data_IF_535520819003
#
_entry.id   IF_535520819003
#
_cell.length_a   1.000
_cell.length_b   1.000
_cell.length_c   1.000
_cell.angle_alpha   90.00
_cell.angle_beta   90.00
_cell.angle_gamma   90.00
#
_symmetry.space_group_name_H-M   'P 1'
#
loop_
_entity.id
_entity.type
_entity.pdbx_description
1 polymer ?
2 branched ?
3 non-polymer ?
4 non-polymer ?
5 water ?
#
# COMPACT_ATOMS: atom_id res chain seq x y z
N UNK A 18 -32.67 -7.22 -22.17
CA UNK A 18 -31.48 -8.06 -22.21
C UNK A 18 -30.26 -7.35 -21.66
N UNK A 19 -30.11 -7.39 -20.34
CA UNK A 19 -29.01 -6.72 -19.67
C UNK A 19 -27.67 -7.38 -19.97
N UNK A 20 -26.66 -6.55 -20.17
CA UNK A 20 -25.30 -7.04 -20.30
C UNK A 20 -24.68 -7.09 -18.91
N UNK A 21 -23.95 -8.14 -18.62
CA UNK A 21 -23.32 -8.28 -17.31
C UNK A 21 -21.94 -7.64 -17.33
N UNK A 22 -21.69 -6.77 -16.36
CA UNK A 22 -20.37 -6.20 -16.14
C UNK A 22 -19.84 -6.81 -14.86
N UNK A 23 -18.68 -7.47 -14.95
CA UNK A 23 -18.08 -8.13 -13.81
C UNK A 23 -17.01 -7.22 -13.19
N UNK A 24 -17.15 -6.97 -11.90
CA UNK A 24 -16.34 -5.98 -11.18
C UNK A 24 -15.65 -6.63 -9.99
N UNK A 25 -14.36 -6.37 -9.83
CA UNK A 25 -13.55 -6.99 -8.78
C UNK A 25 -12.99 -5.96 -7.80
N UNK A 26 -13.19 -6.23 -6.52
CA UNK A 26 -12.69 -5.40 -5.43
C UNK A 26 -12.63 -6.14 -4.12
N UNK A 27 -12.11 -5.48 -3.09
CA UNK A 27 -11.87 -6.22 -1.85
C UNK A 27 -13.13 -6.48 -1.04
N UNK A 28 -13.06 -7.49 -0.17
CA UNK A 28 -14.21 -7.93 0.61
C UNK A 28 -14.90 -6.77 1.33
N UNK A 29 -14.10 -5.86 1.88
CA UNK A 29 -14.63 -4.75 2.65
C UNK A 29 -15.51 -3.82 1.81
N UNK A 30 -15.25 -3.73 0.51
CA UNK A 30 -16.05 -2.88 -0.38
C UNK A 30 -17.30 -3.60 -0.86
N UNK A 31 -17.42 -4.89 -0.53
CA UNK A 31 -18.57 -5.69 -0.93
C UNK A 31 -19.40 -6.10 0.29
N UNK A 32 -18.99 -5.65 1.46
CA UNK A 32 -19.60 -6.05 2.74
C UNK A 32 -20.72 -5.08 3.11
N UNK A 33 -21.96 -5.59 3.18
CA UNK A 33 -23.09 -4.71 3.53
C UNK A 33 -22.88 -4.03 4.87
N UNK A 34 -22.18 -4.70 5.78
CA UNK A 34 -21.96 -4.15 7.10
C UNK A 34 -21.09 -2.91 7.04
N UNK A 35 -20.36 -2.74 5.94
CA UNK A 35 -19.52 -1.56 5.73
C UNK A 35 -20.05 -0.70 4.58
N UNK A 36 -21.34 -0.85 4.27
CA UNK A 36 -22.01 -0.04 3.26
C UNK A 36 -21.82 -0.50 1.82
N UNK A 37 -21.12 -1.63 1.66
CA UNK A 37 -20.81 -2.24 0.37
C UNK A 37 -20.57 -1.18 -0.70
N UNK A 38 -19.55 -0.38 -0.45
CA UNK A 38 -19.22 0.74 -1.32
C UNK A 38 -19.21 0.42 -2.80
N UNK A 39 -18.59 -0.70 -3.16
CA UNK A 39 -18.42 -0.99 -4.58
C UNK A 39 -19.76 -1.28 -5.25
N UNK A 40 -20.62 -2.04 -4.59
CA UNK A 40 -21.96 -2.31 -5.11
C UNK A 40 -22.78 -1.02 -5.18
N UNK A 41 -22.70 -0.26 -4.09
CA UNK A 41 -23.41 1.02 -3.97
C UNK A 41 -23.04 1.94 -5.13
N UNK A 42 -21.75 2.05 -5.42
CA UNK A 42 -21.32 2.93 -6.50
C UNK A 42 -21.64 2.36 -7.89
N UNK A 43 -21.54 1.04 -8.08
CA UNK A 43 -21.95 0.46 -9.35
C UNK A 43 -23.44 0.74 -9.61
N UNK A 44 -24.26 0.61 -8.58
CA UNK A 44 -25.70 0.88 -8.75
C UNK A 44 -25.94 2.35 -9.05
N UNK A 45 -25.23 3.23 -8.37
CA UNK A 45 -25.33 4.67 -8.66
C UNK A 45 -24.94 4.98 -10.10
N UNK A 46 -23.86 4.34 -10.57
CA UNK A 46 -23.45 4.48 -11.95
C UNK A 46 -24.56 4.08 -12.92
N UNK A 47 -25.19 2.93 -12.66
CA UNK A 47 -26.26 2.47 -13.54
C UNK A 47 -27.41 3.48 -13.55
N UNK A 48 -27.74 4.00 -12.37
CA UNK A 48 -28.88 4.94 -12.25
C UNK A 48 -28.60 6.22 -13.03
N UNK A 49 -27.34 6.62 -13.03
CA UNK A 49 -26.93 7.83 -13.75
C UNK A 49 -26.80 7.65 -15.27
N UNK A 50 -26.83 6.40 -15.73
CA UNK A 50 -26.63 6.07 -17.13
C UNK A 50 -27.74 5.16 -17.65
N UNK A 51 -28.96 5.68 -17.73
CA UNK A 51 -30.10 4.88 -18.17
C UNK A 51 -29.97 4.33 -19.59
N UNK A 52 -29.10 4.92 -20.40
CA UNK A 52 -28.87 4.43 -21.75
C UNK A 52 -28.17 3.09 -21.76
N UNK A 53 -27.51 2.77 -20.65
CA UNK A 53 -26.88 1.46 -20.50
C UNK A 53 -27.86 0.46 -19.89
N UNK A 54 -27.88 -0.73 -20.46
CA UNK A 54 -28.72 -1.80 -19.96
C UNK A 54 -27.80 -2.87 -19.38
N UNK A 55 -27.46 -2.69 -18.11
CA UNK A 55 -26.42 -3.50 -17.49
C UNK A 55 -26.82 -4.04 -16.14
N UNK A 56 -26.18 -5.12 -15.75
CA UNK A 56 -26.24 -5.58 -14.37
C UNK A 56 -24.82 -5.94 -13.98
N UNK A 57 -24.63 -6.19 -12.70
CA UNK A 57 -23.31 -6.39 -12.14
C UNK A 57 -23.14 -7.73 -11.47
N UNK A 58 -21.95 -8.31 -11.64
CA UNK A 58 -21.52 -9.45 -10.86
C UNK A 58 -20.20 -9.04 -10.23
N UNK A 59 -19.96 -9.52 -9.02
CA UNK A 59 -18.81 -9.09 -8.24
C UNK A 59 -17.85 -10.22 -7.90
N UNK A 60 -16.56 -9.94 -8.05
CA UNK A 60 -15.52 -10.89 -7.68
C UNK A 60 -14.67 -10.30 -6.56
N UNK A 61 -14.64 -10.98 -5.42
CA UNK A 61 -13.92 -10.49 -4.24
C UNK A 61 -12.43 -10.82 -4.30
N UNK A 62 -11.60 -9.78 -4.26
CA UNK A 62 -10.16 -9.95 -4.26
C UNK A 62 -9.50 -8.68 -3.75
N UNK A 63 -8.52 -8.85 -2.85
CA UNK A 63 -7.71 -7.73 -2.39
C UNK A 63 -7.00 -7.07 -3.55
N UNK A 64 -6.88 -5.75 -3.48
CA UNK A 64 -6.04 -5.05 -4.45
C UNK A 64 -4.59 -5.57 -4.50
N UNK A 65 -4.11 -6.11 -3.38
CA UNK A 65 -2.76 -6.65 -3.27
C UNK A 65 -2.54 -7.87 -4.16
N UNK A 66 -3.63 -8.56 -4.45
CA UNK A 66 -3.64 -9.82 -5.19
C UNK A 66 -4.10 -9.65 -6.64
N UNK A 67 -4.47 -8.43 -7.05
CA UNK A 67 -5.08 -8.26 -8.36
C UNK A 67 -4.20 -8.68 -9.52
N UNK A 68 -2.91 -8.37 -9.47
CA UNK A 68 -1.98 -8.77 -10.51
C UNK A 68 -2.04 -10.28 -10.72
N UNK A 69 -1.95 -11.02 -9.63
CA UNK A 69 -1.93 -12.49 -9.70
C UNK A 69 -3.23 -13.02 -10.32
N UNK A 70 -4.35 -12.47 -9.87
CA UNK A 70 -5.65 -12.93 -10.35
C UNK A 70 -5.83 -12.59 -11.83
N UNK A 71 -5.54 -11.39 -12.25
CA UNK A 71 -5.77 -10.99 -13.59
C UNK A 71 -4.73 -11.53 -14.61
N UNK A 72 -3.45 -11.41 -14.31
CA UNK A 72 -2.44 -11.74 -15.28
C UNK A 72 -2.38 -13.23 -15.60
N UNK A 73 -2.84 -14.03 -14.68
CA UNK A 73 -2.88 -15.47 -14.92
C UNK A 73 -3.65 -15.78 -16.20
N UNK A 74 -4.70 -14.99 -16.47
CA UNK A 74 -5.60 -15.22 -17.59
C UNK A 74 -6.51 -14.02 -17.72
N UNK A 75 -6.06 -12.99 -18.45
CA UNK A 75 -6.88 -11.78 -18.45
C UNK A 75 -8.30 -11.96 -19.03
N UNK A 76 -8.41 -12.79 -20.04
CA UNK A 76 -9.71 -13.01 -20.66
C UNK A 76 -10.70 -13.65 -19.70
N UNK A 77 -10.19 -14.36 -18.69
CA UNK A 77 -11.05 -15.00 -17.69
C UNK A 77 -11.38 -14.07 -16.53
N UNK A 78 -10.77 -12.90 -16.51
CA UNK A 78 -10.85 -12.00 -15.36
C UNK A 78 -11.96 -10.97 -15.48
N UNK A 79 -12.22 -10.29 -14.36
CA UNK A 79 -13.25 -9.25 -14.30
C UNK A 79 -13.02 -8.15 -15.33
N UNK A 80 -14.10 -7.50 -15.73
CA UNK A 80 -14.08 -6.42 -16.71
C UNK A 80 -13.45 -5.14 -16.16
N UNK A 81 -13.73 -4.91 -14.89
CA UNK A 81 -13.29 -3.71 -14.18
C UNK A 81 -12.76 -4.15 -12.81
N UNK A 82 -11.58 -3.67 -12.41
CA UNK A 82 -10.99 -4.16 -11.17
C UNK A 82 -10.16 -3.14 -10.42
N UNK A 83 -10.09 -3.35 -9.11
CA UNK A 83 -9.37 -2.48 -8.20
C UNK A 83 -8.01 -3.10 -7.87
N UNK A 84 -6.93 -2.34 -8.08
CA UNK A 84 -5.59 -2.86 -7.95
C UNK A 84 -4.63 -1.84 -7.34
N UNK A 85 -3.45 -2.30 -6.96
CA UNK A 85 -2.39 -1.43 -6.43
C UNK A 85 -1.43 -1.07 -7.54
N UNK A 86 -1.02 0.18 -7.62
CA UNK A 86 -0.41 0.67 -8.83
C UNK A 86 0.95 0.05 -9.20
N UNK A 87 1.65 -0.53 -8.24
CA UNK A 87 2.93 -1.19 -8.53
C UNK A 87 2.73 -2.37 -9.46
N UNK A 88 1.49 -2.79 -9.59
CA UNK A 88 1.15 -3.90 -10.50
C UNK A 88 1.00 -3.49 -11.95
N UNK A 89 1.18 -2.20 -12.24
CA UNK A 89 0.88 -1.67 -13.54
C UNK A 89 1.70 -2.27 -14.67
N UNK A 90 3.02 -2.35 -14.53
CA UNK A 90 3.81 -2.86 -15.65
C UNK A 90 3.48 -4.33 -15.94
N UNK A 91 3.39 -5.20 -14.91
CA UNK A 91 2.98 -6.58 -15.20
C UNK A 91 1.62 -6.66 -15.87
N UNK A 92 0.68 -5.82 -15.46
CA UNK A 92 -0.62 -5.83 -16.09
C UNK A 92 -0.49 -5.41 -17.56
N UNK A 93 0.30 -4.38 -17.86
CA UNK A 93 0.47 -3.94 -19.24
C UNK A 93 1.12 -5.05 -20.08
N UNK A 94 2.15 -5.69 -19.54
CA UNK A 94 2.86 -6.69 -20.34
C UNK A 94 1.99 -7.92 -20.59
N UNK A 95 1.00 -8.14 -19.73
CA UNK A 95 0.02 -9.20 -19.91
C UNK A 95 -1.17 -8.78 -20.79
N UNK A 96 -1.14 -7.57 -21.34
CA UNK A 96 -2.28 -7.03 -22.09
C UNK A 96 -3.57 -7.14 -21.28
N UNK A 97 -3.48 -6.74 -20.00
CA UNK A 97 -4.55 -6.97 -19.03
C UNK A 97 -5.20 -5.68 -18.55
N UNK A 98 -4.70 -4.55 -19.05
CA UNK A 98 -5.21 -3.24 -18.63
C UNK A 98 -5.23 -2.29 -19.82
N UNK A 99 -6.37 -1.63 -19.99
CA UNK A 99 -6.60 -0.77 -21.15
C UNK A 99 -6.07 0.64 -20.91
N UNK A 100 -5.41 1.20 -21.93
CA UNK A 100 -5.11 2.62 -21.93
C UNK A 100 -6.40 3.40 -21.85
N UNK A 101 -6.36 4.52 -21.13
CA UNK A 101 -7.51 5.39 -20.97
C UNK A 101 -7.26 6.72 -21.63
N UNK A 102 -8.28 7.23 -22.30
CA UNK A 102 -8.17 8.54 -22.92
C UNK A 102 -9.36 9.42 -22.56
N UNK A 103 -9.57 10.44 -23.39
CA UNK A 103 -10.77 11.24 -23.28
C UNK A 103 -10.95 11.92 -21.94
N UNK A 104 -12.22 12.07 -21.56
CA UNK A 104 -12.58 12.72 -20.33
C UNK A 104 -12.03 11.96 -19.13
N UNK A 105 -11.92 10.64 -19.25
CA UNK A 105 -11.42 9.83 -18.15
C UNK A 105 -9.96 10.18 -17.83
N UNK A 106 -9.12 10.19 -18.85
CA UNK A 106 -7.72 10.54 -18.69
C UNK A 106 -7.61 11.97 -18.18
N UNK A 107 -8.45 12.85 -18.71
CA UNK A 107 -8.41 14.25 -18.30
C UNK A 107 -8.75 14.41 -16.81
N UNK A 108 -9.71 13.63 -16.34
CA UNK A 108 -10.07 13.63 -14.93
C UNK A 108 -8.92 13.14 -14.05
N UNK A 109 -8.23 12.10 -14.49
CA UNK A 109 -7.13 11.61 -13.72
C UNK A 109 -6.04 12.68 -13.60
N UNK A 110 -5.80 13.42 -14.67
CA UNK A 110 -4.80 14.49 -14.63
C UNK A 110 -5.26 15.73 -13.84
N UNK A 111 -6.51 16.09 -13.99
CA UNK A 111 -6.99 17.35 -13.41
C UNK A 111 -7.30 17.24 -11.92
N UNK A 112 -7.73 16.06 -11.45
CA UNK A 112 -8.26 15.94 -10.11
C UNK A 112 -7.26 15.40 -9.09
N UNK A 113 -6.09 15.02 -9.57
CA UNK A 113 -5.01 14.46 -8.74
C UNK A 113 -3.76 15.33 -8.80
N UNK A 114 -2.94 15.19 -7.76
CA UNK A 114 -1.60 15.76 -7.80
C UNK A 114 -0.80 15.13 -8.93
N UNK A 115 0.31 15.75 -9.27
CA UNK A 115 1.18 15.19 -10.27
C UNK A 115 1.65 13.79 -9.85
N UNK A 116 2.05 13.62 -8.60
CA UNK A 116 2.57 12.32 -8.20
C UNK A 116 1.47 11.27 -8.24
N UNK A 117 0.25 11.62 -7.89
CA UNK A 117 -0.82 10.61 -7.94
C UNK A 117 -1.23 10.27 -9.37
N UNK A 118 -1.25 11.24 -10.28
CA UNK A 118 -1.45 10.91 -11.68
C UNK A 118 -0.29 10.03 -12.18
N UNK A 119 0.93 10.26 -11.69
CA UNK A 119 2.07 9.50 -12.20
C UNK A 119 2.00 8.02 -11.82
N UNK A 120 1.25 7.72 -10.76
CA UNK A 120 1.16 6.34 -10.29
C UNK A 120 0.53 5.45 -11.33
N UNK A 121 -0.26 6.02 -12.24
CA UNK A 121 -1.00 5.22 -13.23
C UNK A 121 -0.60 5.58 -14.66
N UNK A 122 0.56 6.24 -14.80
CA UNK A 122 1.08 6.66 -16.08
C UNK A 122 2.27 5.79 -16.48
N UNK A 123 2.20 5.24 -17.69
CA UNK A 123 3.26 4.40 -18.23
C UNK A 123 3.54 4.86 -19.67
N UNK A 124 4.79 5.21 -19.95
CA UNK A 124 5.21 5.66 -21.27
C UNK A 124 4.30 6.79 -21.78
N UNK A 125 3.91 7.67 -20.86
CA UNK A 125 3.12 8.83 -21.21
C UNK A 125 1.62 8.64 -21.30
N UNK A 126 1.12 7.40 -21.17
CA UNK A 126 -0.30 7.11 -21.24
C UNK A 126 -0.87 6.79 -19.86
N UNK A 127 -2.11 7.20 -19.63
CA UNK A 127 -2.84 6.86 -18.41
C UNK A 127 -3.51 5.52 -18.57
N UNK A 128 -3.39 4.67 -17.55
CA UNK A 128 -3.95 3.33 -17.60
C UNK A 128 -4.95 2.99 -16.51
N UNK A 129 -5.28 3.91 -15.60
CA UNK A 129 -6.18 3.57 -14.52
C UNK A 129 -6.66 4.84 -13.85
N UNK A 130 -7.72 4.69 -13.03
CA UNK A 130 -8.29 5.82 -12.31
C UNK A 130 -8.01 5.65 -10.82
N UNK A 131 -7.12 6.48 -10.24
CA UNK A 131 -6.87 6.41 -8.79
C UNK A 131 -8.11 6.66 -7.96
N UNK A 132 -8.26 5.95 -6.86
CA UNK A 132 -9.34 6.26 -5.91
C UNK A 132 -8.87 6.52 -4.51
N UNK A 133 -7.65 6.10 -4.17
CA UNK A 133 -7.05 6.47 -2.89
C UNK A 133 -5.53 6.41 -3.02
N UNK A 134 -4.82 7.15 -2.18
CA UNK A 134 -3.38 6.98 -2.16
C UNK A 134 -3.08 5.68 -1.43
N UNK A 135 -1.89 5.16 -1.63
CA UNK A 135 -1.52 3.84 -1.13
C UNK A 135 -0.19 3.93 -0.42
N UNK A 136 -0.24 3.86 0.91
CA UNK A 136 0.95 3.95 1.73
C UNK A 136 0.59 3.39 3.09
N UNK A 137 1.51 3.46 4.03
CA UNK A 137 1.25 2.91 5.35
C UNK A 137 1.82 3.85 6.40
N UNK A 138 1.46 3.59 7.66
CA UNK A 138 1.72 4.52 8.75
C UNK A 138 1.59 3.78 10.08
N UNK A 139 1.63 4.52 11.18
CA UNK A 139 1.65 3.91 12.51
C UNK A 139 0.32 4.04 13.23
N UNK A 140 -0.23 2.91 13.65
CA UNK A 140 -1.31 2.91 14.64
C UNK A 140 -0.69 2.63 16.01
N UNK A 141 -1.12 3.32 17.07
CA UNK A 141 -0.56 3.01 18.37
C UNK A 141 -1.56 3.24 19.50
N UNK A 142 -1.29 2.60 20.62
CA UNK A 142 -2.11 2.69 21.82
C UNK A 142 -1.72 3.93 22.62
N UNK A 143 -2.61 4.90 22.68
CA UNK A 143 -2.34 6.16 23.38
C UNK A 143 -2.20 5.96 24.88
N UNK A 144 -2.62 4.81 25.39
CA UNK A 144 -2.44 4.48 26.80
C UNK A 144 -0.98 4.13 27.11
N UNK A 145 -0.21 3.80 26.07
CA UNK A 145 1.16 3.33 26.22
C UNK A 145 2.20 4.37 25.78
N UNK A 146 1.97 5.02 24.64
CA UNK A 146 2.91 5.99 24.09
C UNK A 146 2.34 7.40 24.00
N UNK A 147 3.20 8.37 24.27
CA UNK A 147 2.89 9.78 24.04
C UNK A 147 3.17 10.16 22.59
N UNK A 148 2.72 11.35 22.18
CA UNK A 148 3.00 11.85 20.86
C UNK A 148 4.50 12.00 20.64
N UNK A 149 5.21 12.38 21.70
CA UNK A 149 6.64 12.56 21.58
C UNK A 149 7.34 11.21 21.46
N UNK A 150 6.82 10.21 22.18
CA UNK A 150 7.42 8.87 22.16
C UNK A 150 7.48 8.32 20.74
N UNK A 151 6.41 8.53 19.97
CA UNK A 151 6.27 7.81 18.71
C UNK A 151 7.06 8.47 17.60
N UNK A 152 7.83 9.51 17.92
CA UNK A 152 8.69 10.12 16.93
C UNK A 152 9.94 9.28 16.68
N UNK A 153 10.23 8.36 17.62
CA UNK A 153 11.41 7.51 17.56
C UNK A 153 11.08 6.06 17.90
N UNK A 154 11.48 5.12 17.03
CA UNK A 154 11.22 3.71 17.28
C UNK A 154 12.00 3.28 18.52
N UNK A 155 13.18 3.86 18.68
CA UNK A 155 14.04 3.50 19.82
C UNK A 155 13.38 3.94 21.13
N UNK A 156 12.85 5.15 21.15
CA UNK A 156 12.11 5.62 22.34
C UNK A 156 10.91 4.72 22.58
N UNK A 157 10.19 4.37 21.53
CA UNK A 157 9.05 3.50 21.70
C UNK A 157 9.40 2.17 22.37
N UNK A 158 10.50 1.56 21.98
CA UNK A 158 10.85 0.28 22.51
C UNK A 158 11.19 0.32 24.01
N UNK A 159 11.47 1.49 24.52
CA UNK A 159 11.74 1.62 25.92
C UNK A 159 10.48 1.69 26.74
N UNK A 160 9.36 2.02 26.11
CA UNK A 160 8.08 2.24 26.78
C UNK A 160 7.05 1.16 26.58
N UNK A 161 7.20 0.32 25.57
CA UNK A 161 6.14 -0.60 25.25
C UNK A 161 6.48 -1.52 24.10
N UNK A 162 5.46 -2.23 23.62
CA UNK A 162 5.62 -3.29 22.65
C UNK A 162 5.42 -2.79 21.23
N UNK A 163 6.37 -3.10 20.37
CA UNK A 163 6.39 -2.60 19.01
C UNK A 163 6.41 -3.77 18.04
N UNK A 164 5.60 -3.71 16.97
CA UNK A 164 5.63 -4.73 15.95
C UNK A 164 5.98 -4.14 14.58
N UNK A 165 6.41 -5.01 13.68
CA UNK A 165 6.68 -4.62 12.29
C UNK A 165 6.64 -5.85 11.38
N UNK A 166 5.99 -5.76 10.20
CA UNK A 166 5.90 -6.92 9.30
C UNK A 166 7.10 -7.09 8.39
N UNK A 167 8.20 -7.58 8.94
CA UNK A 167 9.47 -7.58 8.20
C UNK A 167 9.52 -8.53 7.01
N UNK A 168 8.62 -9.51 6.92
CA UNK A 168 8.68 -10.41 5.75
C UNK A 168 7.76 -9.94 4.62
N UNK A 169 7.29 -8.69 4.73
CA UNK A 169 6.51 -8.06 3.68
C UNK A 169 7.32 -6.96 3.03
N UNK A 170 7.71 -7.15 1.77
CA UNK A 170 8.60 -6.20 1.12
C UNK A 170 8.06 -4.78 1.02
N UNK A 171 6.75 -4.65 1.05
CA UNK A 171 6.13 -3.32 0.95
C UNK A 171 6.44 -2.47 2.19
N UNK A 172 6.78 -3.15 3.29
CA UNK A 172 7.18 -2.54 4.56
C UNK A 172 8.70 -2.55 4.81
N UNK A 173 9.35 -3.64 4.40
CA UNK A 173 10.78 -3.85 4.68
C UNK A 173 11.66 -2.70 4.18
N UNK A 174 11.31 -2.18 3.01
CA UNK A 174 12.18 -1.22 2.35
C UNK A 174 12.34 0.05 3.17
N UNK A 175 11.36 0.38 3.99
CA UNK A 175 11.43 1.62 4.75
C UNK A 175 12.70 1.71 5.59
N UNK A 176 13.15 0.58 6.10
CA UNK A 176 14.37 0.51 6.91
C UNK A 176 15.62 0.72 6.08
N UNK A 177 15.66 0.13 4.89
CA UNK A 177 16.83 0.24 4.04
C UNK A 177 16.90 1.63 3.37
N UNK A 178 15.76 2.15 2.95
CA UNK A 178 15.70 3.50 2.37
C UNK A 178 16.18 4.54 3.37
N UNK A 179 15.92 4.27 4.65
CA UNK A 179 16.29 5.18 5.73
C UNK A 179 17.79 5.45 5.75
N UNK A 180 18.58 4.49 5.28
CA UNK A 180 20.04 4.63 5.30
C UNK A 180 20.68 4.68 3.93
N UNK A 181 19.88 5.07 2.93
CA UNK A 181 20.41 5.39 1.63
C UNK A 181 20.48 4.25 0.63
N UNK A 182 19.83 3.13 0.94
CA UNK A 182 19.68 2.08 -0.06
C UNK A 182 18.61 2.50 -1.05
N UNK A 183 18.78 2.05 -2.29
CA UNK A 183 17.90 2.48 -3.37
C UNK A 183 17.36 1.35 -4.25
N UNK A 184 16.20 1.65 -4.83
CA UNK A 184 15.57 0.81 -5.84
C UNK A 184 15.44 1.64 -7.12
N UNK A 185 16.18 1.25 -8.17
CA UNK A 185 16.15 1.94 -9.45
C UNK A 185 16.45 3.43 -9.29
N UNK A 186 17.48 3.71 -8.51
CA UNK A 186 17.92 5.08 -8.34
C UNK A 186 16.91 5.81 -7.50
N UNK A 187 16.22 6.77 -8.10
CA UNK A 187 15.15 7.47 -7.40
C UNK A 187 13.82 6.75 -7.54
N UNK A 188 13.86 5.60 -8.18
CA UNK A 188 12.72 4.77 -8.42
C UNK A 188 12.32 4.62 -9.86
N UNK A 189 12.95 5.44 -10.70
CA UNK A 189 12.61 5.54 -12.10
C UNK A 189 13.73 5.22 -13.07
N UNK A 190 14.83 4.75 -12.56
CA UNK A 190 15.98 4.40 -13.40
C UNK A 190 16.32 2.93 -13.32
N UNK A 191 15.83 2.17 -14.26
CA UNK A 191 16.05 0.74 -14.25
C UNK A 191 17.53 0.37 -14.34
N UNK A 192 18.30 1.20 -15.06
CA UNK A 192 19.72 0.93 -15.26
C UNK A 192 20.52 1.04 -13.96
N UNK A 193 19.94 1.69 -12.96
CA UNK A 193 20.59 1.82 -11.66
C UNK A 193 20.46 0.53 -10.84
N UNK A 194 19.49 -0.32 -11.18
CA UNK A 194 19.31 -1.58 -10.46
C UNK A 194 18.97 -1.38 -8.99
N UNK A 195 19.26 -2.40 -8.19
CA UNK A 195 19.08 -2.34 -6.76
C UNK A 195 20.40 -2.02 -6.06
N UNK A 196 20.35 -1.20 -5.03
CA UNK A 196 21.55 -0.92 -4.23
C UNK A 196 21.25 -1.02 -2.75
N UNK A 197 21.45 -2.24 -2.24
CA UNK A 197 21.35 -2.54 -0.82
C UNK A 197 22.72 -2.98 -0.31
N UNK A 198 23.76 -2.65 -1.05
CA UNK A 198 25.09 -3.18 -0.79
C UNK A 198 25.89 -2.33 0.20
N UNK A 199 26.88 -2.96 0.80
CA UNK A 199 27.88 -2.23 1.56
C UNK A 199 27.48 -1.91 2.99
N UNK A 200 28.32 -1.14 3.64
CA UNK A 200 28.15 -0.83 5.04
C UNK A 200 26.80 -0.15 5.29
N UNK A 201 26.32 0.64 4.34
CA UNK A 201 25.03 1.30 4.53
C UNK A 201 23.89 0.27 4.66
N UNK A 202 23.97 -0.82 3.92
CA UNK A 202 22.98 -1.89 4.00
C UNK A 202 23.19 -2.75 5.23
N UNK A 203 24.44 -3.12 5.51
CA UNK A 203 24.74 -3.91 6.71
C UNK A 203 24.32 -3.22 7.99
N UNK A 204 24.49 -1.91 8.06
CA UNK A 204 24.09 -1.15 9.25
C UNK A 204 22.59 -1.30 9.50
N UNK A 205 21.81 -1.32 8.43
CA UNK A 205 20.35 -1.51 8.56
C UNK A 205 20.07 -2.96 8.99
N UNK A 206 20.70 -3.92 8.33
CA UNK A 206 20.53 -5.32 8.74
C UNK A 206 20.88 -5.51 10.22
N UNK A 207 21.97 -4.91 10.65
CA UNK A 207 22.35 -4.97 12.06
C UNK A 207 21.29 -4.36 12.99
N UNK A 208 20.72 -3.21 12.61
CA UNK A 208 19.64 -2.58 13.35
C UNK A 208 18.48 -3.56 13.49
N UNK A 209 18.13 -4.25 12.40
CA UNK A 209 16.99 -5.17 12.44
C UNK A 209 17.32 -6.41 13.29
N UNK A 210 18.55 -6.93 13.20
CA UNK A 210 18.97 -7.99 14.10
C UNK A 210 18.79 -7.56 15.54
N UNK A 211 19.25 -6.36 15.87
CA UNK A 211 19.09 -5.84 17.22
C UNK A 211 17.61 -5.72 17.60
N UNK A 212 16.78 -5.36 16.64
CA UNK A 212 15.36 -5.21 16.89
C UNK A 212 14.77 -6.55 17.25
N UNK A 213 15.07 -7.59 16.48
CA UNK A 213 14.57 -8.91 16.80
C UNK A 213 15.05 -9.42 18.16
N UNK A 214 16.22 -8.97 18.58
CA UNK A 214 16.81 -9.37 19.87
C UNK A 214 16.28 -8.51 21.04
N UNK A 215 15.41 -7.55 20.72
CA UNK A 215 14.81 -6.66 21.71
C UNK A 215 13.56 -7.32 22.24
N UNK A 216 13.46 -7.57 23.56
CA UNK A 216 12.28 -8.28 24.06
C UNK A 216 10.96 -7.49 24.00
N UNK A 217 11.01 -6.21 23.65
CA UNK A 217 9.78 -5.45 23.42
C UNK A 217 9.41 -5.38 21.94
N UNK A 218 10.16 -6.08 21.09
CA UNK A 218 9.77 -6.21 19.69
C UNK A 218 9.08 -7.53 19.39
N UNK A 219 8.00 -7.45 18.63
CA UNK A 219 7.26 -8.61 18.15
C UNK A 219 7.10 -8.53 16.64
N UNK A 220 7.63 -9.50 15.92
CA UNK A 220 7.45 -9.50 14.47
C UNK A 220 5.97 -9.64 14.14
N UNK A 221 5.47 -8.74 13.28
CA UNK A 221 4.13 -8.88 12.72
C UNK A 221 4.16 -9.90 11.59
N UNK A 222 3.03 -10.54 11.29
CA UNK A 222 2.99 -11.41 10.14
C UNK A 222 2.69 -10.66 8.85
N UNK A 223 2.83 -11.36 7.73
CA UNK A 223 2.86 -10.72 6.42
C UNK A 223 1.71 -9.77 6.18
N UNK A 224 0.48 -10.17 6.51
CA UNK A 224 -0.64 -9.28 6.22
C UNK A 224 -1.28 -8.67 7.47
N UNK A 225 -0.58 -8.76 8.60
CA UNK A 225 -0.88 -7.89 9.72
C UNK A 225 -2.00 -8.34 10.65
N UNK A 226 -2.43 -9.59 10.55
CA UNK A 226 -3.46 -10.08 11.46
C UNK A 226 -2.87 -10.28 12.86
N UNK A 227 -1.57 -10.59 12.94
CA UNK A 227 -0.93 -10.76 14.23
C UNK A 227 -0.89 -9.44 15.00
N UNK A 228 -0.45 -8.37 14.34
CA UNK A 228 -0.43 -7.07 14.97
C UNK A 228 -1.79 -6.63 15.48
N UNK A 229 -2.82 -6.84 14.67
CA UNK A 229 -4.18 -6.45 15.06
C UNK A 229 -4.58 -7.18 16.33
N UNK A 230 -4.33 -8.49 16.35
CA UNK A 230 -4.66 -9.32 17.51
C UNK A 230 -3.87 -8.89 18.74
N UNK A 231 -2.61 -8.50 18.53
CA UNK A 231 -1.77 -7.98 19.59
C UNK A 231 -2.23 -6.68 20.21
N UNK A 232 -2.76 -5.77 19.41
CA UNK A 232 -3.27 -4.49 19.91
C UNK A 232 -4.42 -4.75 20.88
N UNK A 233 -5.23 -5.76 20.55
CA UNK A 233 -6.39 -6.10 21.35
C UNK A 233 -5.97 -6.71 22.68
N UNK A 234 -4.99 -7.61 22.60
CA UNK A 234 -4.27 -8.24 23.72
C UNK A 234 -3.51 -7.35 24.67
N UNK A 235 -3.03 -6.22 24.15
CA UNK A 235 -1.98 -5.46 24.82
C UNK A 235 -0.58 -6.02 24.60
N UNK A 236 -0.42 -7.15 23.91
CA UNK A 236 0.92 -7.72 23.66
C UNK A 236 1.70 -6.94 22.60
N UNK A 237 0.97 -6.17 21.80
CA UNK A 237 1.54 -5.25 20.82
C UNK A 237 0.84 -3.92 21.00
N UNK A 238 1.62 -2.84 21.07
CA UNK A 238 1.08 -1.50 21.31
C UNK A 238 1.28 -0.52 20.14
N UNK A 239 1.99 -0.99 19.11
CA UNK A 239 2.30 -0.19 17.92
C UNK A 239 2.29 -1.12 16.71
N UNK A 240 1.60 -0.67 15.67
CA UNK A 240 1.17 -1.51 14.54
C UNK A 240 1.39 -0.69 13.28
N UNK A 241 2.18 -1.21 12.35
CA UNK A 241 2.44 -0.48 11.11
C UNK A 241 1.61 -1.13 10.05
N UNK A 242 0.66 -0.36 9.53
CA UNK A 242 -0.36 -0.90 8.66
C UNK A 242 -1.05 0.25 7.94
N UNK A 243 -2.29 0.07 7.51
CA UNK A 243 -2.90 1.09 6.66
C UNK A 243 -4.38 1.34 6.84
N UNK A 244 -4.87 2.17 5.92
CA UNK A 244 -6.21 2.75 6.00
C UNK A 244 -7.31 1.69 5.99
N UNK A 245 -7.06 0.60 5.29
CA UNK A 245 -8.05 -0.47 5.15
C UNK A 245 -8.41 -1.13 6.48
N UNK A 246 -7.54 -1.05 7.48
CA UNK A 246 -7.78 -1.64 8.80
C UNK A 246 -8.17 -0.64 9.90
N UNK A 247 -8.56 0.58 9.50
CA UNK A 247 -8.83 1.66 10.46
C UNK A 247 -9.93 1.22 11.44
N UNK A 248 -11.03 0.72 10.89
CA UNK A 248 -12.16 0.33 11.75
C UNK A 248 -11.79 -0.85 12.65
N UNK A 249 -11.01 -1.80 12.16
CA UNK A 249 -10.59 -2.92 13.00
C UNK A 249 -9.64 -2.49 14.10
N UNK A 250 -8.80 -1.48 13.83
CA UNK A 250 -7.91 -0.97 14.86
C UNK A 250 -8.74 -0.27 15.94
N UNK A 251 -9.78 0.44 15.52
CA UNK A 251 -10.67 1.10 16.48
C UNK A 251 -11.37 0.03 17.31
N UNK A 252 -11.75 -1.08 16.70
CA UNK A 252 -12.35 -2.19 17.46
C UNK A 252 -11.35 -2.77 18.46
N UNK A 253 -10.09 -2.91 18.05
CA UNK A 253 -9.11 -3.58 18.91
C UNK A 253 -8.73 -2.75 20.13
N UNK A 254 -8.53 -1.45 19.95
CA UNK A 254 -8.00 -0.58 20.99
C UNK A 254 -9.06 0.18 21.76
N UNK A 255 -10.23 0.34 21.15
CA UNK A 255 -11.20 1.30 21.61
C UNK A 255 -10.84 2.65 21.04
N UNK A 256 -11.82 3.34 20.48
CA UNK A 256 -11.52 4.50 19.67
C UNK A 256 -10.84 5.64 20.42
N UNK A 257 -11.09 5.79 21.73
CA UNK A 257 -10.43 6.86 22.47
C UNK A 257 -8.95 6.59 22.70
N UNK A 258 -8.53 5.36 22.41
CA UNK A 258 -7.15 4.96 22.64
C UNK A 258 -6.32 4.92 21.36
N UNK A 259 -6.98 5.13 20.22
CA UNK A 259 -6.28 5.02 18.94
C UNK A 259 -5.45 6.26 18.64
N UNK A 260 -4.14 6.04 18.49
CA UNK A 260 -3.24 7.05 17.99
C UNK A 260 -2.84 6.70 16.58
N UNK A 261 -2.70 7.72 15.74
CA UNK A 261 -2.29 7.52 14.36
C UNK A 261 -1.16 8.50 14.06
N UNK A 262 -0.02 7.97 13.61
CA UNK A 262 1.14 8.82 13.35
C UNK A 262 1.83 8.49 12.07
N UNK A 263 2.63 9.43 11.59
CA UNK A 263 3.53 9.15 10.49
C UNK A 263 4.73 8.35 11.04
N UNK A 264 5.72 8.09 10.21
CA UNK A 264 6.76 7.13 10.58
C UNK A 264 7.86 7.74 11.44
N UNK A 265 8.35 6.97 12.41
CA UNK A 265 9.41 7.43 13.31
C UNK A 265 10.78 7.34 12.69
N UNK A 266 11.77 7.86 13.41
CA UNK A 266 13.16 7.65 13.05
C UNK A 266 13.67 6.40 13.72
N UNK A 267 14.77 5.89 13.18
CA UNK A 267 15.55 4.85 13.82
C UNK A 267 16.98 5.34 13.97
N UNK A 268 17.59 4.99 15.08
CA UNK A 268 18.93 5.45 15.33
C UNK A 268 19.95 4.39 14.89
N UNK A 269 20.64 4.71 13.80
CA UNK A 269 21.70 3.87 13.24
C UNK A 269 23.04 4.55 13.48
N UNK A 270 23.86 3.92 14.32
CA UNK A 270 25.20 4.41 14.64
C UNK A 270 25.23 5.85 15.12
N UNK A 271 24.22 6.24 15.90
CA UNK A 271 24.18 7.57 16.48
C UNK A 271 23.46 8.60 15.63
N UNK A 272 22.98 8.17 14.46
CA UNK A 272 22.31 9.07 13.53
C UNK A 272 20.82 8.70 13.42
N UNK A 273 19.96 9.69 13.62
CA UNK A 273 18.52 9.48 13.43
C UNK A 273 18.27 9.38 11.94
N UNK A 274 17.67 8.27 11.53
CA UNK A 274 17.37 8.03 10.12
C UNK A 274 15.86 7.89 9.95
N UNK A 275 15.31 8.49 8.90
CA UNK A 275 13.87 8.51 8.69
C UNK A 275 13.38 7.29 7.93
N UNK A 276 12.54 6.48 8.56
CA UNK A 276 11.84 5.40 7.83
C UNK A 276 10.99 6.00 6.73
N UNK A 277 11.01 5.38 5.55
CA UNK A 277 10.27 5.87 4.39
C UNK A 277 9.47 4.76 3.73
N UNK A 278 8.15 4.88 3.87
CA UNK A 278 7.21 3.99 3.21
C UNK A 278 7.18 4.24 1.72
N UNK A 279 6.77 3.23 0.94
CA UNK A 279 6.36 3.48 -0.43
C UNK A 279 5.07 4.29 -0.47
N UNK A 280 4.97 5.19 -1.44
CA UNK A 280 3.73 5.92 -1.71
C UNK A 280 3.33 5.70 -3.16
N UNK A 281 2.19 5.07 -3.35
CA UNK A 281 1.63 4.80 -4.66
C UNK A 281 0.15 5.14 -4.59
N UNK A 282 -0.66 4.40 -5.36
CA UNK A 282 -2.10 4.59 -5.34
C UNK A 282 -2.77 3.24 -5.48
N UNK A 283 -4.03 3.17 -5.10
CA UNK A 283 -4.90 2.10 -5.57
C UNK A 283 -5.83 2.72 -6.60
N UNK A 284 -6.13 1.96 -7.65
CA UNK A 284 -6.79 2.52 -8.82
C UNK A 284 -7.74 1.49 -9.44
N UNK A 285 -8.62 1.98 -10.30
CA UNK A 285 -9.53 1.14 -11.06
C UNK A 285 -9.00 0.99 -12.48
N UNK A 286 -8.87 -0.27 -12.89
CA UNK A 286 -8.44 -0.62 -14.23
C UNK A 286 -9.53 -1.28 -15.03
N UNK A 287 -9.41 -1.13 -16.35
CA UNK A 287 -10.33 -1.74 -17.32
C UNK A 287 -9.62 -2.86 -18.06
N UNK A 288 -10.27 -4.01 -18.08
CA UNK A 288 -9.79 -5.17 -18.82
C UNK A 288 -10.03 -5.00 -20.34
N UNK A 289 -8.97 -5.07 -21.16
CA UNK A 289 -9.14 -4.97 -22.60
C UNK A 289 -10.09 -5.99 -23.18
N UNK A 290 -10.31 -7.08 -22.46
CA UNK A 290 -11.18 -8.15 -22.94
C UNK A 290 -12.66 -7.88 -22.66
N UNK A 291 -12.97 -6.83 -21.90
CA UNK A 291 -14.36 -6.49 -21.67
C UNK A 291 -15.04 -6.18 -23.01
N UNK A 292 -16.22 -6.78 -23.19
CA UNK A 292 -16.96 -6.67 -24.43
C UNK A 292 -17.71 -5.36 -24.59
N UNK A 293 -17.72 -4.53 -23.55
CA UNK A 293 -18.32 -3.21 -23.63
C UNK A 293 -17.38 -2.19 -23.03
N UNK A 294 -16.42 -1.75 -23.84
CA UNK A 294 -15.39 -0.82 -23.36
C UNK A 294 -15.98 0.51 -22.98
N UNK A 295 -17.03 0.95 -23.67
CA UNK A 295 -17.67 2.22 -23.35
C UNK A 295 -18.17 2.18 -21.91
N UNK A 296 -18.89 1.14 -21.56
CA UNK A 296 -19.44 1.04 -20.22
C UNK A 296 -18.31 0.90 -19.19
N UNK A 297 -17.31 0.08 -19.50
CA UNK A 297 -16.27 -0.25 -18.54
C UNK A 297 -15.46 1.00 -18.18
N UNK A 298 -15.10 1.77 -19.20
CA UNK A 298 -14.30 2.97 -19.00
C UNK A 298 -15.12 3.98 -18.20
N UNK A 299 -16.38 4.17 -18.57
CA UNK A 299 -17.20 5.11 -17.82
C UNK A 299 -17.42 4.67 -16.36
N UNK A 300 -17.53 3.37 -16.14
CA UNK A 300 -17.63 2.86 -14.79
C UNK A 300 -16.36 3.12 -14.00
N UNK A 301 -15.20 2.92 -14.62
CA UNK A 301 -13.95 3.17 -13.92
C UNK A 301 -13.86 4.65 -13.51
N UNK A 302 -14.23 5.52 -14.45
CA UNK A 302 -14.26 6.95 -14.18
C UNK A 302 -15.20 7.23 -13.00
N UNK A 303 -16.36 6.56 -12.96
CA UNK A 303 -17.33 6.80 -11.91
C UNK A 303 -16.83 6.32 -10.54
N UNK A 304 -16.23 5.14 -10.51
CA UNK A 304 -15.75 4.60 -9.25
C UNK A 304 -14.65 5.44 -8.65
N UNK A 305 -13.95 6.24 -9.48
CA UNK A 305 -12.93 7.14 -8.98
C UNK A 305 -13.36 8.60 -8.90
N UNK A 306 -14.65 8.85 -9.14
CA UNK A 306 -15.18 10.21 -9.16
C UNK A 306 -15.18 10.81 -7.76
N UNK A 307 -15.37 12.13 -7.71
CA UNK A 307 -15.39 12.83 -6.44
C UNK A 307 -16.48 12.28 -5.51
N UNK A 308 -17.69 12.13 -6.03
CA UNK A 308 -18.80 11.59 -5.24
C UNK A 308 -18.46 10.22 -4.71
N UNK A 309 -17.88 9.38 -5.57
CA UNK A 309 -17.55 8.02 -5.16
C UNK A 309 -16.46 7.99 -4.08
N UNK A 310 -15.44 8.83 -4.23
CA UNK A 310 -14.41 8.93 -3.21
C UNK A 310 -14.97 9.47 -1.89
N UNK A 311 -15.89 10.43 -1.95
CA UNK A 311 -16.48 10.90 -0.72
C UNK A 311 -17.27 9.78 -0.05
N UNK A 312 -18.02 9.02 -0.84
CA UNK A 312 -18.75 7.88 -0.28
C UNK A 312 -17.81 6.83 0.34
N UNK A 313 -16.64 6.62 -0.25
CA UNK A 313 -15.68 5.67 0.30
C UNK A 313 -15.21 6.15 1.67
N UNK A 314 -15.07 7.47 1.80
CA UNK A 314 -14.69 8.06 3.08
C UNK A 314 -15.81 7.94 4.13
N UNK A 315 -17.03 8.25 3.73
CA UNK A 315 -18.13 8.23 4.70
C UNK A 315 -18.53 6.80 5.07
N UNK A 316 -18.48 5.87 4.12
CA UNK A 316 -18.95 4.51 4.39
C UNK A 316 -17.90 3.70 5.14
N UNK A 317 -16.62 3.84 4.82
CA UNK A 317 -15.64 3.07 5.57
C UNK A 317 -14.30 3.77 5.79
N UNK A 318 -14.32 5.10 5.78
CA UNK A 318 -13.21 5.89 6.28
C UNK A 318 -11.98 5.88 5.40
N UNK A 319 -12.15 5.53 4.13
CA UNK A 319 -11.01 5.48 3.23
C UNK A 319 -10.69 6.90 2.71
N UNK A 320 -9.44 7.29 2.85
CA UNK A 320 -9.05 8.66 2.51
C UNK A 320 -9.08 8.91 1.00
N UNK A 321 -9.67 10.04 0.58
CA UNK A 321 -9.71 10.34 -0.84
C UNK A 321 -8.37 10.78 -1.41
N UNK A 322 -8.21 10.57 -2.71
CA UNK A 322 -7.01 11.05 -3.39
C UNK A 322 -7.34 12.32 -4.17
N UNK A 323 -8.60 12.49 -4.54
CA UNK A 323 -9.10 13.67 -5.25
C UNK A 323 -8.74 14.94 -4.50
N UNK A 324 -7.98 15.84 -5.13
CA UNK A 324 -7.47 17.00 -4.40
C UNK A 324 -8.58 17.98 -3.98
N UNK A 325 -9.71 17.98 -4.67
CA UNK A 325 -10.85 18.82 -4.28
C UNK A 325 -11.47 18.40 -2.95
N UNK A 326 -11.30 17.13 -2.56
CA UNK A 326 -11.81 16.68 -1.26
C UNK A 326 -10.86 16.91 -0.11
N UNK A 327 -9.66 17.42 -0.40
CA UNK A 327 -8.68 17.70 0.65
C UNK A 327 -9.13 18.78 1.58
N UNK A 328 -10.00 19.67 1.09
CA UNK A 328 -10.54 20.77 1.88
C UNK A 328 -11.90 20.47 2.50
N UNK A 329 -12.39 19.25 2.33
CA UNK A 329 -13.56 18.78 3.06
C UNK A 329 -13.18 18.75 4.52
N UNK A 330 -14.01 19.32 5.37
CA UNK A 330 -13.57 19.55 6.74
C UNK A 330 -13.43 18.23 7.50
N UNK A 331 -14.32 17.29 7.22
CA UNK A 331 -14.26 15.98 7.86
C UNK A 331 -13.01 15.22 7.42
N UNK A 332 -12.64 15.34 6.15
CA UNK A 332 -11.45 14.66 5.65
C UNK A 332 -10.20 15.27 6.28
N UNK A 333 -10.15 16.59 6.29
CA UNK A 333 -8.98 17.28 6.79
C UNK A 333 -8.77 16.98 8.27
N UNK A 334 -9.87 16.73 9.00
CA UNK A 334 -9.81 16.42 10.43
C UNK A 334 -9.56 14.95 10.73
N UNK A 335 -9.59 14.08 9.71
CA UNK A 335 -9.50 12.65 9.96
C UNK A 335 -8.06 12.25 10.32
N UNK A 336 -7.89 11.48 11.42
CA UNK A 336 -6.52 11.15 11.81
C UNK A 336 -5.75 10.29 10.79
N UNK A 337 -6.44 9.40 10.09
CA UNK A 337 -5.73 8.57 9.10
C UNK A 337 -5.43 9.39 7.86
N UNK A 338 -6.40 10.17 7.36
CA UNK A 338 -6.10 11.02 6.20
C UNK A 338 -4.93 11.95 6.49
N UNK A 339 -4.89 12.49 7.70
CA UNK A 339 -3.80 13.38 8.09
C UNK A 339 -2.44 12.67 8.16
N UNK A 340 -2.42 11.48 8.74
CA UNK A 340 -1.19 10.70 8.82
C UNK A 340 -0.68 10.34 7.42
N UNK A 341 -1.58 9.93 6.55
CA UNK A 341 -1.21 9.57 5.19
C UNK A 341 -0.62 10.76 4.45
N UNK A 342 -1.20 11.94 4.67
CA UNK A 342 -0.65 13.13 4.07
C UNK A 342 0.74 13.46 4.62
N UNK A 343 0.95 13.25 5.92
CA UNK A 343 2.26 13.47 6.51
C UNK A 343 3.30 12.46 6.01
N UNK A 344 2.88 11.21 5.85
CA UNK A 344 3.78 10.21 5.28
C UNK A 344 4.15 10.64 3.86
N UNK A 345 3.18 11.14 3.10
CA UNK A 345 3.44 11.56 1.74
C UNK A 345 4.48 12.70 1.69
N UNK A 346 4.37 13.69 2.57
CA UNK A 346 5.28 14.84 2.51
C UNK A 346 6.61 14.61 3.20
N UNK A 347 6.63 13.80 4.25
CA UNK A 347 7.78 13.71 5.16
C UNK A 347 8.46 12.34 5.23
N UNK A 348 7.75 11.27 4.90
CA UNK A 348 8.19 9.89 5.24
C UNK A 348 8.01 8.89 4.14
N UNK A 349 8.20 9.27 2.88
CA UNK A 349 7.94 8.32 1.80
C UNK A 349 8.85 8.49 0.61
N UNK A 350 8.90 7.42 -0.18
CA UNK A 350 9.49 7.45 -1.50
C UNK A 350 8.41 6.99 -2.47
N UNK A 351 8.45 7.51 -3.68
CA UNK A 351 7.44 7.16 -4.66
C UNK A 351 7.58 5.69 -5.02
N UNK A 352 6.46 4.98 -5.03
CA UNK A 352 6.43 3.58 -5.44
C UNK A 352 6.93 3.42 -6.89
N UNK A 353 8.02 2.65 -7.09
CA UNK A 353 8.39 2.41 -8.49
C UNK A 353 7.30 1.70 -9.28
N UNK A 354 7.17 2.06 -10.56
CA UNK A 354 6.31 1.27 -11.42
C UNK A 354 7.15 0.39 -12.32
N UNK A 355 8.47 0.60 -12.39
CA UNK A 355 9.33 -0.44 -12.95
C UNK A 355 9.08 -1.71 -12.12
N UNK A 356 8.82 -2.83 -12.78
CA UNK A 356 8.41 -4.06 -12.09
C UNK A 356 9.42 -4.46 -11.00
N UNK A 357 8.89 -4.72 -9.81
CA UNK A 357 9.70 -5.03 -8.63
C UNK A 357 9.56 -6.50 -8.21
N UNK A 358 9.06 -7.34 -9.12
CA UNK A 358 8.80 -8.75 -8.81
C UNK A 358 9.91 -9.46 -8.02
N UNK A 359 11.16 -9.30 -8.45
CA UNK A 359 12.30 -9.94 -7.83
C UNK A 359 12.50 -9.51 -6.39
N UNK A 360 12.23 -8.23 -6.14
CA UNK A 360 12.28 -7.71 -4.78
C UNK A 360 11.12 -8.25 -3.93
N UNK A 361 9.88 -8.20 -4.42
CA UNK A 361 8.79 -8.69 -3.59
C UNK A 361 9.05 -10.15 -3.19
N UNK A 362 9.58 -10.92 -4.13
CA UNK A 362 9.85 -12.34 -3.88
C UNK A 362 10.98 -12.55 -2.89
N UNK A 363 12.09 -11.83 -3.05
CA UNK A 363 13.25 -12.06 -2.19
C UNK A 363 13.03 -11.49 -0.79
N UNK A 364 12.18 -10.47 -0.68
CA UNK A 364 12.01 -9.79 0.60
C UNK A 364 11.46 -10.71 1.67
N UNK A 365 10.56 -11.61 1.30
CA UNK A 365 9.86 -12.40 2.29
C UNK A 365 10.79 -13.40 3.01
N UNK A 366 11.54 -14.22 2.26
CA UNK A 366 12.46 -15.12 2.98
C UNK A 366 13.56 -14.36 3.71
N UNK A 367 13.96 -13.20 3.20
CA UNK A 367 14.95 -12.38 3.88
C UNK A 367 14.41 -11.92 5.23
N UNK A 368 13.23 -11.33 5.24
CA UNK A 368 12.63 -10.90 6.49
C UNK A 368 12.40 -12.04 7.48
N UNK A 369 12.00 -13.19 6.96
CA UNK A 369 11.72 -14.31 7.82
C UNK A 369 12.99 -14.82 8.49
N UNK A 370 14.14 -14.61 7.85
CA UNK A 370 15.38 -15.16 8.34
C UNK A 370 15.92 -14.42 9.56
N UNK A 371 15.32 -13.30 9.94
CA UNK A 371 15.75 -12.61 11.15
C UNK A 371 15.27 -13.35 12.40
N UNK A 372 14.26 -14.19 12.26
CA UNK A 372 13.62 -14.81 13.43
C UNK A 372 14.59 -15.69 14.19
N UNK A 373 14.49 -15.62 15.52
CA UNK A 373 15.21 -16.54 16.39
C UNK A 373 14.94 -17.98 15.99
N UNK A 374 16.00 -18.73 15.72
CA UNK A 374 15.88 -20.13 15.36
C UNK A 374 15.64 -20.43 13.90
N UNK A 375 15.49 -19.39 13.08
CA UNK A 375 15.32 -19.57 11.65
C UNK A 375 16.49 -20.28 11.00
N UNK A 376 16.17 -21.06 9.98
CA UNK A 376 17.16 -21.62 9.08
C UNK A 376 17.95 -20.48 8.42
N UNK A 377 19.27 -20.50 8.60
CA UNK A 377 20.12 -19.44 8.07
C UNK A 377 19.85 -18.09 8.72
N UNK A 378 19.57 -18.11 10.02
CA UNK A 378 19.21 -16.90 10.74
C UNK A 378 20.23 -15.78 10.50
N UNK A 379 19.72 -14.59 10.22
CA UNK A 379 20.55 -13.41 10.11
C UNK A 379 20.94 -12.96 11.49
N UNK A 380 22.24 -12.80 11.70
CA UNK A 380 22.81 -12.45 12.97
C UNK A 380 23.82 -11.32 12.80
N UNK A 381 24.37 -10.82 13.90
CA UNK A 381 25.43 -9.85 13.80
C UNK A 381 26.65 -10.42 13.10
N UNK A 382 26.94 -11.69 13.36
CA UNK A 382 28.13 -12.30 12.77
C UNK A 382 28.02 -12.46 11.25
N UNK A 383 26.82 -12.65 10.72
CA UNK A 383 26.70 -12.80 9.26
C UNK A 383 25.92 -11.71 8.53
N UNK A 384 25.65 -10.61 9.23
CA UNK A 384 24.82 -9.53 8.69
C UNK A 384 25.34 -9.05 7.33
N UNK A 385 26.64 -8.84 7.22
CA UNK A 385 27.21 -8.31 5.98
C UNK A 385 27.04 -9.34 4.84
N UNK A 386 27.31 -10.60 5.13
CA UNK A 386 27.12 -11.65 4.14
C UNK A 386 25.68 -11.70 3.66
N UNK A 387 24.75 -11.67 4.61
CA UNK A 387 23.33 -11.83 4.29
C UNK A 387 22.83 -10.61 3.52
N UNK A 388 23.39 -9.45 3.83
CA UNK A 388 23.03 -8.21 3.15
C UNK A 388 23.48 -8.27 1.70
N UNK A 389 24.73 -8.69 1.46
CA UNK A 389 25.20 -8.80 0.09
C UNK A 389 24.43 -9.89 -0.65
N UNK A 390 24.13 -11.00 0.01
CA UNK A 390 23.36 -12.08 -0.62
C UNK A 390 22.05 -11.50 -1.15
N UNK A 391 21.43 -10.64 -0.34
CA UNK A 391 20.12 -10.08 -0.68
C UNK A 391 20.28 -9.13 -1.86
N UNK A 392 21.24 -8.22 -1.78
CA UNK A 392 21.52 -7.31 -2.88
C UNK A 392 21.80 -8.08 -4.18
N UNK A 393 22.59 -9.14 -4.08
CA UNK A 393 22.90 -9.95 -5.24
C UNK A 393 21.67 -10.62 -5.86
N UNK A 394 20.81 -11.18 -5.02
CA UNK A 394 19.57 -11.81 -5.48
C UNK A 394 18.68 -10.79 -6.20
N UNK A 395 18.56 -9.60 -5.62
CA UNK A 395 17.75 -8.54 -6.24
C UNK A 395 18.25 -8.21 -7.64
N UNK A 396 19.55 -8.01 -7.76
CA UNK A 396 20.08 -7.61 -9.07
C UNK A 396 20.11 -8.79 -10.05
N UNK A 397 20.29 -9.99 -9.55
CA UNK A 397 20.22 -11.16 -10.42
C UNK A 397 18.85 -11.28 -11.05
N UNK A 398 17.81 -10.83 -10.35
CA UNK A 398 16.43 -10.98 -10.82
C UNK A 398 16.16 -10.07 -12.01
N UNK A 399 17.08 -9.16 -12.28
CA UNK A 399 16.94 -8.23 -13.40
C UNK A 399 17.64 -8.73 -14.66
N UNK A 400 18.39 -9.82 -14.56
CA UNK A 400 19.19 -10.28 -15.69
C UNK A 400 18.35 -11.07 -16.71
X LIG B 1 -7.12 -5.00 1.76
X LIG B 1 -6.78 -3.59 1.34
X LIG B 1 -5.49 -3.52 0.60
X LIG B 1 -4.37 -4.06 1.42
X LIG B 1 -4.68 -5.49 1.82
X LIG B 1 -3.71 -6.02 2.82
X LIG B 1 -7.41 -5.79 0.67
X LIG B 1 -7.89 -3.01 0.59
X LIG B 1 -5.22 -2.12 0.32
X LIG B 1 -3.15 -4.01 0.69
X LIG B 1 -5.97 -5.57 2.51
X LIG B 1 -4.02 -7.39 3.11
X LIG B 1 -7.88 -4.99 2.33
X LIG B 1 -6.68 -3.06 2.16
X LIG B 1 -5.56 -4.01 -0.22
X LIG B 1 -4.28 -3.51 2.26
X LIG B 1 -4.69 -6.06 1.03
X LIG B 1 -3.77 -5.49 3.65
X LIG B 1 -2.81 -5.96 2.47
X LIG B 1 -8.04 -6.37 0.87
X LIG B 1 -7.84 -3.24 -0.25
X LIG B 1 -4.35 -2.02 0.12
X LIG B 1 -4.55 -7.43 3.82
X LIG B 2 -2.18 -3.17 1.24
X LIG B 2 -1.67 -2.28 0.15
X LIG B 2 -1.02 -3.07 -0.94
X LIG B 2 0.10 -3.91 -0.41
X LIG B 2 -0.39 -4.78 0.75
X LIG B 2 0.78 -5.46 1.41
X LIG B 2 -2.78 -1.51 -0.37
X LIG B 2 -0.52 -2.16 -1.96
X LIG B 2 0.63 -4.78 -1.46
X LIG B 2 -1.05 -3.96 1.76
X LIG B 2 0.32 -6.34 2.45
X LIG B 2 -2.56 -2.64 1.95
X LIG B 2 -1.01 -1.67 0.53
X LIG B 2 -1.68 -3.64 -1.34
X LIG B 2 0.80 -3.35 -0.10
X LIG B 2 -1.02 -5.44 0.41
X LIG B 2 1.37 -4.79 1.78
X LIG B 2 1.28 -6.00 0.73
X LIG B 2 -2.52 -0.63 -0.48
X LIG B 2 -0.13 -2.63 -2.58
X LIG B 2 0.13 -5.86 3.18
X LIG B 3 1.87 -4.38 -1.99
X LIG B 3 0.74 -3.54 -3.92
X LIG B 3 1.80 -4.43 -3.49
X LIG B 3 3.44 -11.62 -5.32
X LIG B 3 1.55 -5.81 -3.99
X LIG B 3 1.49 -5.85 -5.42
X LIG B 3 2.66 -6.70 -3.51
X LIG B 3 2.47 -8.05 -4.06
X LIG B 3 2.66 -6.68 -2.00
X LIG B 3 2.90 -5.32 -1.52
X LIG B 3 3.77 -7.47 -1.36
X LIG B 3 3.68 -8.64 -4.69
X LIG B 3 3.22 -9.30 -6.12
X LIG B 3 2.36 -8.27 -6.77
X LIG B 3 2.56 -10.41 -5.95
X LIG B 3 2.07 -10.93 -7.28
X LIG B 3 2.64 -12.78 -5.06
X LIG B 3 4.14 -11.23 -4.12
X LIG B 3 4.28 -9.57 -3.81
X LIG B 3 4.75 -12.20 -3.17
X LIG B 3 5.94 -11.64 -2.73
X LIG B 3 2.08 -3.47 -1.69
X LIG B 3 1.08 -2.89 -4.49
X LIG B 3 2.65 -4.10 -3.86
X LIG B 3 4.07 -11.98 -5.99
X LIG B 3 0.73 -6.12 -3.63
X LIG B 3 1.96 -5.15 -5.77
X LIG B 3 3.52 -6.36 -3.83
X LIG B 3 2.17 -8.60 -3.41
X LIG B 3 1.77 -7.01 -1.65
X LIG B 3 3.90 -7.17 -0.44
X LIG B 3 4.61 -7.33 -1.88
X LIG B 3 3.54 -8.45 -1.38
X LIG B 3 4.24 -7.86 -4.82
X LIG B 3 4.01 -9.46 -6.67
X LIG B 3 1.48 -8.57 -6.80
X LIG B 3 1.81 -10.23 -5.38
X LIG B 3 2.13 -11.83 -7.28
X LIG B 3 3.10 -13.53 -5.29
X LIG B 3 4.73 -9.26 -2.99
X LIG B 3 4.92 -13.03 -3.63
X LIG B 3 4.13 -12.36 -2.40
X LIG B 3 6.52 -12.28 -2.51
X LIG C 1 13.83 4.11 -4.53
X LIG C 1 15.17 4.24 -4.27
X LIG C 1 13.21 3.22 -3.47
X LIG C 1 13.44 3.72 -2.15
X LIG C 1 14.61 3.29 -1.43
X LIG C 1 14.89 1.85 -1.67
X LIG C 1 15.82 1.18 -0.86
X LIG D 1 6.71 6.19 -10.39
X LIG D 1 7.39 6.94 -9.39
X LIG D 1 5.44 6.94 -10.81
X LIG D 1 4.46 6.95 -9.75
X LIG D 1 6.44 5.21 -10.01
X LIG D 1 7.36 6.07 -11.26
X LIG D 1 8.19 6.47 -9.13
X LIG D 1 5.00 6.45 -11.69
X LIG D 1 5.69 7.96 -11.08
X LIG D 1 3.67 7.42 -10.04
X LIG E 1 7.37 -18.35 8.89
X LIG E 1 8.79 -18.21 9.08
X LIG E 1 6.70 -16.99 8.86
X LIG E 1 6.82 -16.35 10.14
X LIG E 1 6.96 -18.96 9.70
X LIG E 1 7.19 -18.88 7.95
X LIG E 1 9.21 -19.08 9.09
X LIG E 1 5.64 -17.10 8.60
X LIG E 1 7.17 -16.36 8.10
X LIG E 1 6.38 -15.49 10.11
X LIG F 1 -15.03 -12.80 -16.81
X LIG F 1 -14.15 -12.91 -17.94
X LIG F 1 -15.90 -11.59 -16.99
X LIG F 1 -16.52 -11.64 -18.28
X LIG F 1 -14.43 -12.71 -15.89
X LIG F 1 -15.64 -13.71 -16.73
X LIG F 1 -13.58 -13.68 -17.84
X LIG F 1 -15.30 -10.68 -16.91
X LIG F 1 -16.67 -11.55 -16.21
X LIG F 1 -17.08 -10.87 -18.41
#
# INVERSE_FOLDING_TARGET
GSGNGGNGTEKADKKDGGKETITVMGPAEDLDDAQGAWLKTECEAFAKANPDFNIEFKYVTSSESDAKDVVTKDPKAAADVYMFANDQLEPLIKANAIAKLGGDTAEYVKSSNSEAMAATVTYDGDIYAVPYTSNTWFMYYDKRVFSEDDVKSLDTMLTKGKVSFPFDNGWYLNAFYAANGCTIFGDGTDKAAGYDFSGDKGTAVTNYIVDLFANPNFVMDNNEGSLGLAGLKDGSINAYFNGNWNYDKVKEALGEENVGVAALPTINIGGKDCQLKAFLGSKAIGVNPNCKNQEVAVKLAAFLGSEDAQLAHFKLRGQAPVNKDLATNEEVAADPVAAAMAKVSSDCSVAQPIIDMSGYWDAATPFGDAFQNGAEGQITKDNAAQKTEDFNTQLNDSLK
GLC C1 C2 C3 C4 C5 C6 O1 O2 O3 O4 O5 O6 H1 H2 H3 H4 H5 H61 H62 HO1 HO2 HO3 HO6
GLC C1 C2 C3 C4 C5 C6 O2 O3 O4 O5 O6 H1 H2 H3 H4 H5 H61 H62 HO2 HO3 HO6
AC1 C1 O2 C2 C4A C3 O3 C4 N4A C5 O5 C6 C1B C2B O2B C3B O3B O4 C5B C7B C6B O6B H1 HO2 H2 HC4 H3 HO3 H4 HN4 H5 H61 H62 H63 HCB1 HCB2 HO2B HCB3 HOB3 HO4 HC7 HC61 HC62 HO6B
PEG C1 O1 C2 O2 C3 C4 O4
EDO C1 O1 C2 O2 H11 H12 HO1 H21 H22 HO2
EDO C1 O1 C2 O2 H11 H12 HO1 H21 H22 HO2
EDO C1 O1 C2 O2 H11 H12 HO1 H21 H22 HO2
#
